data_IF_773978672912
#
_entry.id   IF_773978672912
#
_cell.length_a   1.000
_cell.length_b   1.000
_cell.length_c   1.000
_cell.angle_alpha   90.00
_cell.angle_beta   90.00
_cell.angle_gamma   90.00
#
_symmetry.space_group_name_H-M   'P 1'
#
loop_
_entity.id
_entity.type
_entity.pdbx_description
1 polymer ?
#
# COMPACT_ATOMS: atom_id res chain seq x y z
N UNK A 1 -11.12 44.24 30.78
CA UNK A 1 -10.80 43.35 29.27
C UNK A 1 -9.69 42.69 29.94
N UNK A 2 -10.07 41.05 29.42
CA UNK A 2 -9.23 39.63 29.75
C UNK A 2 -7.94 39.43 28.69
N UNK A 3 -6.96 39.65 28.65
CA UNK A 3 -6.03 39.65 27.81
C UNK A 3 -5.93 37.77 28.02
N UNK A 4 -6.82 36.57 27.15
CA UNK A 4 -6.34 35.28 27.53
C UNK A 4 -5.20 34.92 26.32
N UNK A 5 -4.25 35.25 26.65
CA UNK A 5 -2.52 34.81 26.20
C UNK A 5 -2.99 33.50 25.46
N UNK A 6 -2.94 33.34 24.41
CA UNK A 6 -3.31 31.77 23.62
C UNK A 6 -1.68 31.55 23.84
N UNK A 7 -1.34 30.36 24.63
CA UNK A 7 -0.38 29.78 24.34
C UNK A 7 -0.27 28.66 23.09
N UNK A 8 0.29 29.48 21.40
CA UNK A 8 0.42 28.71 20.52
C UNK A 8 1.38 27.51 21.15
N UNK A 9 0.75 26.06 20.65
CA UNK A 9 1.44 25.22 20.65
C UNK A 9 3.08 25.08 20.08
N UNK A 10 3.98 24.90 21.03
CA UNK A 10 5.48 24.53 20.53
C UNK A 10 5.45 24.10 19.24
N UNK A 11 6.37 24.98 17.90
CA UNK A 11 6.61 24.00 16.61
C UNK A 11 7.21 22.27 17.42
N UNK A 12 5.96 21.46 16.40
CA UNK A 12 6.98 20.08 16.49
C UNK A 12 7.98 20.01 16.02
N UNK A 13 9.17 19.66 16.32
CA UNK A 13 10.73 19.55 15.78
C UNK A 13 10.51 19.62 14.61
N UNK A 14 10.75 20.14 13.57
CA UNK A 14 11.41 19.49 11.90
C UNK A 14 12.11 18.04 12.24
N UNK A 15 11.49 17.66 11.20
CA UNK A 15 11.90 16.09 10.76
C UNK A 15 13.48 16.15 10.74
N UNK A 16 14.60 15.50 11.65
CA UNK A 16 15.41 15.44 11.08
C UNK A 16 16.22 14.76 9.43
N UNK A 17 17.09 14.95 9.18
CA UNK A 17 17.23 14.05 7.68
C UNK A 17 17.87 12.54 8.53
N UNK A 18 18.11 12.26 9.09
CA UNK A 18 18.47 10.45 10.36
C UNK A 18 16.85 10.51 10.34
N UNK A 19 15.87 11.01 10.36
CA UNK A 19 14.35 10.76 10.87
C UNK A 19 13.98 10.56 9.78
N UNK A 20 14.17 11.20 8.14
CA UNK A 20 13.49 11.13 7.31
C UNK A 20 14.17 9.74 6.50
N UNK A 21 15.47 9.34 6.44
CA UNK A 21 16.31 7.80 6.34
C UNK A 21 15.26 7.25 6.78
N UNK A 22 15.45 6.69 8.35
CA UNK A 22 14.44 5.65 9.21
C UNK A 22 13.21 5.21 8.35
N UNK A 23 12.30 6.84 8.64
CA UNK A 23 10.79 6.18 8.23
C UNK A 23 11.64 6.03 6.56
N UNK A 24 12.30 6.49 5.67
CA UNK A 24 12.26 5.94 4.28
C UNK A 24 12.45 4.21 4.38
N UNK A 25 12.97 3.82 5.53
CA UNK A 25 13.46 2.66 5.22
C UNK A 25 12.97 1.05 6.09
N UNK A 26 12.15 2.08 6.66
CA UNK A 26 10.59 1.55 7.26
C UNK A 26 9.60 1.10 6.44
N UNK A 27 9.73 2.37 5.29
CA UNK A 27 8.54 2.50 4.62
C UNK A 27 8.75 1.22 3.11
N UNK A 28 10.08 1.45 2.80
CA UNK A 28 10.39 0.49 2.14
C UNK A 28 10.43 -1.05 2.27
N UNK A 29 10.60 -1.54 3.52
CA UNK A 29 10.59 -2.88 3.76
C UNK A 29 9.39 -2.83 4.11
N UNK A 30 8.50 -2.28 4.59
CA UNK A 30 7.15 -2.39 4.48
C UNK A 30 6.65 -2.96 3.38
N UNK A 31 6.75 -1.64 2.10
CA UNK A 31 6.23 -1.88 0.97
C UNK A 31 6.76 -2.83 0.04
N UNK A 32 8.00 -3.28 0.35
CA UNK A 32 8.34 -4.67 0.08
C UNK A 32 7.62 -5.64 0.46
N UNK A 33 7.38 -5.88 1.75
CA UNK A 33 6.54 -7.03 2.46
C UNK A 33 5.37 -6.71 1.37
N UNK A 34 4.54 -5.84 1.14
CA UNK A 34 3.24 -5.47 0.39
C UNK A 34 3.48 -6.24 -0.62
N UNK A 35 4.01 -5.92 -1.25
CA UNK A 35 4.55 -6.51 -2.99
C UNK A 35 4.44 -7.72 -3.04
N UNK A 36 5.12 -9.03 -2.13
CA UNK A 36 5.11 -9.92 -1.92
C UNK A 36 4.09 -10.35 -1.32
N UNK A 37 3.07 -9.86 -0.51
CA UNK A 37 1.80 -10.13 -0.01
C UNK A 37 0.80 -10.27 -1.12
N UNK A 38 0.83 -9.11 -2.05
CA UNK A 38 -0.13 -8.61 -2.99
C UNK A 38 -0.03 -9.73 -4.10
N UNK A 39 1.50 -10.27 -4.28
CA UNK A 39 1.32 -10.62 -5.46
C UNK A 39 1.22 -12.26 -5.13
N UNK A 40 1.09 -12.91 -4.08
CA UNK A 40 0.96 -14.19 -3.25
C UNK A 40 -0.72 -14.32 -3.34
N UNK A 41 -1.23 -13.26 -3.06
CA UNK A 41 -3.12 -13.14 -2.98
C UNK A 41 -3.40 -13.08 -4.58
N UNK A 42 -2.75 -12.28 -5.28
CA UNK A 42 -3.49 -12.50 -6.76
C UNK A 42 -3.09 -14.28 -6.89
N UNK A 43 -2.04 -14.42 -6.91
CA UNK A 43 -1.52 -16.10 -7.34
C UNK A 43 -2.53 -17.33 -6.49
N UNK A 44 -2.43 -16.78 -5.45
CA UNK A 44 -3.56 -17.50 -4.52
C UNK A 44 -4.96 -17.72 -5.50
N UNK A 45 -5.74 -16.31 -5.27
CA UNK A 45 -6.73 -16.38 -5.67
C UNK A 45 -7.02 -16.95 -7.04
N UNK A 46 -5.92 -16.89 -8.37
CA UNK A 46 -5.96 -17.37 -9.37
C UNK A 46 -6.01 -19.08 -9.44
N UNK A 47 -4.91 -19.16 -9.05
CA UNK A 47 -5.19 -21.03 -8.81
C UNK A 47 -6.62 -21.74 -7.96
N UNK A 48 -6.98 -20.70 -6.77
CA UNK A 48 -8.32 -21.37 -6.50
C UNK A 48 -9.31 -21.20 -7.53
N UNK A 49 -9.50 -19.56 -8.31
CA UNK A 49 -10.35 -19.81 -9.10
C UNK A 49 -9.96 -21.12 -10.44
N UNK A 50 -9.10 -21.36 -10.38
CA UNK A 50 -9.00 -22.37 -11.69
C UNK A 50 -9.07 -23.86 -11.11
N UNK A 51 -8.89 -23.80 -10.01
CA UNK A 51 -9.27 -25.45 -9.59
C UNK A 51 -11.06 -25.49 -9.42
N UNK A 52 -11.39 -24.66 -8.87
CA UNK A 52 -12.90 -24.50 -8.91
C UNK A 52 -13.13 -25.02 -10.04
N UNK A 53 -12.73 -23.94 -11.35
CA UNK A 53 -13.59 -23.81 -12.39
C UNK A 53 -13.47 -26.00 -13.25
N UNK A 54 -12.08 -26.26 -12.99
CA UNK A 54 -12.19 -27.58 -13.20
C UNK A 54 -12.76 -28.83 -12.64
N UNK A 55 -13.27 -28.33 -11.22
CA UNK A 55 -13.91 -28.98 -10.38
C UNK A 55 -15.34 -29.38 -11.38
N UNK A 56 -16.16 -27.76 -10.82
CA UNK A 56 -17.51 -27.67 -11.85
C UNK A 56 -17.34 -28.23 -13.20
N UNK A 57 -16.44 -28.03 -13.79
CA UNK A 57 -16.56 -28.33 -15.33
C UNK A 57 -16.84 -29.81 -15.55
N UNK A 58 -16.35 -30.98 -14.35
CA UNK A 58 -16.17 -32.18 -14.17
C UNK A 58 -18.04 -32.80 -13.78
N UNK A 59 -18.43 -32.09 -12.94
CA UNK A 59 -19.52 -32.33 -12.38
C UNK A 59 -20.77 -31.96 -13.58
N UNK A 60 -21.30 -30.55 -14.00
CA UNK A 60 -21.96 -30.38 -14.63
C UNK A 60 -22.01 -30.22 -16.58
N UNK A 61 -20.89 -30.22 -17.11
CA UNK A 61 -20.81 -29.60 -18.14
C UNK A 61 -21.46 -28.45 -18.29
N UNK A 62 -21.47 -27.81 -17.54
CA UNK A 62 -22.19 -25.95 -17.27
C UNK A 62 -21.28 -25.30 -16.24
N UNK A 63 -20.72 -23.85 -16.87
CA UNK A 63 -20.42 -22.94 -16.39
C UNK A 63 -21.64 -22.44 -14.94
N UNK A 64 -21.61 -23.02 -13.92
CA UNK A 64 -21.99 -22.54 -12.87
C UNK A 64 -21.72 -21.08 -12.30
N UNK A 65 -22.58 -19.81 -12.51
CA UNK A 65 -22.74 -18.82 -12.20
C UNK A 65 -22.62 -18.49 -10.74
N UNK A 66 -22.58 -19.05 -9.97
CA UNK A 66 -21.81 -19.37 -8.94
C UNK A 66 -20.80 -19.03 -8.62
N UNK A 67 -19.89 -19.57 -9.60
CA UNK A 67 -18.41 -18.48 -9.74
C UNK A 67 -17.92 -17.35 -10.48
N UNK A 68 -19.09 -16.91 -10.82
CA UNK A 68 -19.21 -14.76 -10.91
C UNK A 68 -18.51 -14.38 -9.81
N UNK A 69 -19.17 -14.77 -8.71
CA UNK A 69 -19.06 -13.88 -7.72
C UNK A 69 -17.86 -14.22 -6.44
N UNK A 70 -17.65 -15.63 -6.40
CA UNK A 70 -16.33 -15.62 -6.08
C UNK A 70 -14.62 -15.58 -7.18
N UNK A 71 -14.99 -14.58 -8.34
CA UNK A 71 -14.17 -14.29 -9.11
C UNK A 71 -13.96 -12.68 -9.43
N UNK A 72 -15.26 -12.39 -8.89
CA UNK A 72 -15.27 -11.08 -8.76
C UNK A 72 -14.88 -10.50 -7.09
N UNK A 73 -15.08 -10.96 -6.11
CA UNK A 73 -14.22 -10.62 -4.98
C UNK A 73 -12.76 -10.97 -5.08
N UNK A 74 -12.58 -11.82 -5.82
CA UNK A 74 -10.82 -11.81 -6.06
C UNK A 74 -10.23 -11.25 -7.25
N UNK A 75 -11.05 -10.50 -8.28
CA UNK A 75 -10.59 -8.95 -8.26
C UNK A 75 -10.58 -7.88 -7.89
N UNK A 76 -11.55 -7.58 -7.33
CA UNK A 76 -11.67 -6.76 -6.94
C UNK A 76 -10.97 -6.68 -5.33
N UNK A 77 -10.63 -7.58 -4.77
CA UNK A 77 -9.53 -7.87 -3.48
C UNK A 77 -8.42 -7.69 -4.31
N UNK A 78 -7.91 -8.10 -5.42
CA UNK A 78 -6.65 -8.14 -6.30
C UNK A 78 -6.45 -6.29 -6.28
N UNK A 79 -7.38 -5.61 -6.90
CA UNK A 79 -7.73 -4.35 -6.97
C UNK A 79 -7.34 -3.30 -5.87
N UNK A 80 -8.42 -3.51 -4.88
CA UNK A 80 -7.84 -2.97 -2.97
C UNK A 80 -6.31 -3.41 -3.21
N UNK A 81 -5.69 -3.78 -3.25
CA UNK A 81 -3.81 -4.39 -3.14
C UNK A 81 -3.27 -3.59 -3.63
N UNK A 82 -3.53 -3.42 -5.22
CA UNK A 82 -3.03 -2.77 -6.02
C UNK A 82 -2.89 -1.49 -5.91
N UNK A 83 -4.25 -0.62 -5.40
CA UNK A 83 -4.39 0.90 -5.06
C UNK A 83 -3.49 0.91 -3.68
N UNK A 84 -3.43 0.22 -2.55
CA UNK A 84 -2.19 0.31 -1.65
C UNK A 84 -0.91 0.05 -2.07
N UNK A 85 -0.45 -0.93 -2.82
CA UNK A 85 1.07 -0.12 -3.07
C UNK A 85 1.24 0.93 -3.62
N UNK A 86 0.23 1.45 -4.26
CA UNK A 86 0.28 2.32 -5.46
C UNK A 86 0.70 3.55 -4.45
N UNK A 87 -0.33 3.53 -3.70
CA UNK A 87 -0.12 5.09 -2.79
C UNK A 87 0.82 4.43 -1.76
N UNK A 88 1.56 3.39 -1.12
CA UNK A 88 3.28 3.41 -1.06
C UNK A 88 4.48 3.96 -1.55
N UNK A 89 3.96 3.43 -2.95
CA UNK A 89 5.25 3.77 -3.96
C UNK A 89 5.40 5.32 -3.88
N UNK A 90 4.04 5.92 -4.27
CA UNK A 90 3.96 7.62 -4.06
C UNK A 90 4.14 8.40 -2.75
N UNK A 91 4.03 7.62 -1.54
CA UNK A 91 4.52 8.39 -0.28
C UNK A 91 6.55 7.98 -0.24
N UNK A 92 6.58 6.51 -0.86
CA UNK A 92 8.31 6.77 -0.91
C UNK A 92 8.39 7.69 -1.86
N UNK A 93 8.26 8.24 -3.12
CA UNK A 93 8.75 9.33 -3.89
C UNK A 93 8.54 10.63 -3.47
N UNK A 94 7.80 11.04 -2.55
CA UNK A 94 7.56 11.98 -1.73
C UNK A 94 8.33 12.36 -0.48
N UNK A 95 8.98 11.16 0.18
CA UNK A 95 10.03 11.28 1.12
C UNK A 95 11.83 11.35 0.30
N UNK A 96 11.59 10.67 -0.98
CA UNK A 96 13.12 10.97 -1.54
C UNK A 96 13.46 12.47 -1.66
N UNK A 97 12.04 12.69 -2.33
CA UNK A 97 12.40 14.27 -2.81
C UNK A 97 12.66 15.31 -1.91
N UNK A 98 12.26 15.03 -0.36
CA UNK A 98 12.34 16.13 0.92
C UNK A 98 13.29 15.86 1.07
N UNK A 99 13.95 14.31 1.40
CA UNK A 99 15.15 14.22 1.30
C UNK A 99 16.78 14.95 0.73
N UNK A 100 16.55 14.89 -0.75
CA UNK A 100 16.66 15.85 -1.70
C UNK A 100 16.61 17.30 -1.44
N UNK A 101 15.51 18.06 -0.91
CA UNK A 101 15.74 19.26 -0.61
C UNK A 101 15.96 19.58 0.99
N UNK A 102 16.17 18.84 1.97
CA UNK A 102 17.22 19.12 2.84
C UNK A 102 18.71 19.16 2.66
N UNK A 103 18.90 17.92 1.93
CA UNK A 103 20.25 18.17 1.66
C UNK A 103 20.84 19.25 1.30
N UNK A 104 20.07 19.73 0.13
CA UNK A 104 20.53 20.99 -0.84
C UNK A 104 20.42 21.98 0.41
N UNK A 105 19.79 21.80 1.00
CA UNK A 105 19.74 23.25 2.12
C UNK A 105 20.42 23.27 3.23
N UNK A 106 21.02 22.43 3.53
CA UNK A 106 22.36 22.11 4.42
C UNK A 106 23.59 22.32 4.08
N UNK A 107 23.87 22.20 2.65
CA UNK A 107 25.05 22.77 1.70
C UNK A 107 25.26 24.43 1.46
N UNK A 108 24.23 24.98 1.73
CA UNK A 108 23.89 26.48 1.39
C UNK A 108 24.16 27.09 2.58
#
# INVERSE_FOLDING_TARGET
MNERSVKLPSPRPEPTAADLVTQREYLVHRAGRFRLYVLGCMIAGVVVSAVFSVVFRLQEGTISIWFLPIFLISVLGGVGLLKVKWNAELAIEAIDIGIRKLERNSRA
#
